data_IF_352126016746
#
_entry.id   IF_352126016746
#
_cell.length_a   1.000
_cell.length_b   1.000
_cell.length_c   1.000
_cell.angle_alpha   90.00
_cell.angle_beta   90.00
_cell.angle_gamma   90.00
#
_symmetry.space_group_name_H-M   'P 1'
#
loop_
_entity.id
_entity.type
_entity.pdbx_description
1 polymer ?
#
# COMPACT_ATOMS: atom_id res chain seq x y z
N UNK A 1 -2.34 2.64 5.13
CA UNK A 1 -1.13 1.48 4.77
C UNK A 1 -0.30 2.46 4.27
N UNK A 2 -0.55 3.74 3.11
CA UNK A 2 0.53 4.15 2.78
C UNK A 2 1.04 5.30 3.70
N UNK A 3 0.39 5.51 4.58
CA UNK A 3 0.53 6.43 5.63
C UNK A 3 1.81 5.71 6.29
N UNK A 4 1.79 4.53 6.87
CA UNK A 4 2.80 3.10 7.32
C UNK A 4 3.70 3.09 6.42
N UNK A 5 3.67 3.18 4.95
CA UNK A 5 4.56 3.11 3.93
C UNK A 5 5.96 4.44 4.46
N UNK A 6 5.39 5.39 4.35
CA UNK A 6 5.78 6.69 4.30
C UNK A 6 6.35 6.85 5.82
N UNK A 7 6.05 6.06 7.05
CA UNK A 7 6.38 6.95 7.95
C UNK A 7 7.50 5.72 8.47
N UNK A 8 7.53 4.27 7.43
CA UNK A 8 8.95 3.12 7.62
C UNK A 8 9.54 3.49 6.44
N UNK A 9 9.81 4.84 6.35
CA UNK A 9 11.04 4.60 5.15
C UNK A 9 10.72 4.26 3.78
N UNK A 10 9.56 4.13 3.25
CA UNK A 10 9.28 3.29 2.29
C UNK A 10 9.60 2.04 1.98
N UNK A 11 9.58 1.18 3.17
CA UNK A 11 9.67 -0.14 3.73
C UNK A 11 8.57 -0.95 3.96
N UNK A 12 8.42 -1.17 2.53
CA UNK A 12 6.89 -2.04 2.63
C UNK A 12 6.44 -3.34 3.32
N UNK A 13 7.77 -4.23 3.78
CA UNK A 13 7.79 -5.24 5.39
C UNK A 13 7.31 -4.80 6.40
N UNK A 14 8.27 -3.60 6.89
CA UNK A 14 7.87 -3.02 7.99
C UNK A 14 6.53 -2.14 8.35
N UNK A 15 6.05 -1.38 6.89
CA UNK A 15 4.74 -0.77 6.76
C UNK A 15 3.65 -2.11 6.69
N UNK A 16 3.65 -3.08 6.28
CA UNK A 16 2.90 -4.21 6.69
C UNK A 16 2.60 -4.66 8.16
N UNK A 17 3.92 -4.77 8.89
CA UNK A 17 4.04 -5.26 9.88
C UNK A 17 3.01 -4.02 10.72
N UNK A 18 3.61 -2.85 10.78
CA UNK A 18 2.92 -1.75 11.30
C UNK A 18 1.63 -1.19 11.24
N UNK A 19 0.83 -2.02 9.95
CA UNK A 19 -0.41 -1.78 9.20
C UNK A 19 -1.11 -2.84 10.51
N UNK A 20 -0.47 -3.94 10.12
CA UNK A 20 -1.55 -5.13 11.21
C UNK A 20 -1.17 -4.26 12.54
N UNK A 21 -0.34 -3.95 13.44
CA UNK A 21 -0.32 -3.30 14.57
C UNK A 21 -1.36 -2.42 14.83
N UNK A 22 -1.05 -1.65 13.73
CA UNK A 22 -2.09 -0.45 14.52
C UNK A 22 -3.79 -0.68 14.06
N UNK A 23 -4.12 -1.26 13.00
CA UNK A 23 -5.48 -2.23 13.07
C UNK A 23 -5.72 -3.53 12.65
N UNK A 24 -5.54 -4.42 14.06
CA UNK A 24 -5.54 -5.87 13.95
C UNK A 24 -6.50 -6.53 13.33
N UNK A 25 -8.24 -5.87 13.58
CA UNK A 25 -9.37 -6.33 13.13
C UNK A 25 -9.56 -5.83 11.62
N UNK A 26 -8.88 -5.27 10.63
CA UNK A 26 -8.87 -4.97 9.44
C UNK A 26 -8.12 -6.00 8.70
N UNK A 27 -8.63 -6.48 7.21
CA UNK A 27 -7.48 -6.72 5.94
C UNK A 27 -6.13 -6.17 6.43
N UNK A 28 -5.34 -7.06 6.36
CA UNK A 28 -3.63 -6.29 6.42
C UNK A 28 -3.37 -7.04 4.83
N UNK A 29 -2.77 -5.27 4.31
CA UNK A 29 -2.09 -5.52 3.19
C UNK A 29 -1.19 -6.24 3.57
N UNK A 30 -0.46 -7.30 2.30
CA UNK A 30 1.00 -7.57 2.71
C UNK A 30 2.22 -6.68 1.71
N UNK A 31 3.53 -6.72 1.53
CA UNK A 31 4.17 -6.27 1.51
C UNK A 31 4.06 -5.67 -0.29
N UNK A 32 3.41 -6.64 -1.15
CA UNK A 32 3.46 -6.21 -2.73
C UNK A 32 2.03 -5.61 -2.63
N UNK A 33 1.44 -5.79 -1.78
CA UNK A 33 0.15 -4.64 -2.29
C UNK A 33 0.30 -3.52 -2.03
N UNK A 34 1.23 -2.88 -1.19
CA UNK A 34 1.65 -1.64 -0.73
C UNK A 34 2.62 -1.04 -1.86
N UNK A 35 3.43 -2.23 -2.44
CA UNK A 35 4.61 -1.72 -3.57
C UNK A 35 3.83 -1.46 -4.70
N UNK A 36 2.57 -2.38 -5.06
CA UNK A 36 1.89 -2.31 -6.30
C UNK A 36 0.71 -0.76 -6.46
N UNK A 37 0.60 -0.17 -5.21
CA UNK A 37 0.08 0.55 -5.06
C UNK A 37 0.20 2.04 -4.98
N UNK A 38 1.51 1.94 -4.35
CA UNK A 38 2.83 3.02 -4.25
C UNK A 38 3.22 3.32 -5.73
N UNK A 39 3.21 1.95 -6.95
CA UNK A 39 3.84 2.05 -8.55
C UNK A 39 2.59 2.87 -9.09
N UNK A 40 1.34 2.49 -8.68
CA UNK A 40 0.16 2.91 -9.42
C UNK A 40 0.48 4.08 -9.55
N UNK A 41 0.71 4.87 -7.82
CA UNK A 41 0.27 6.11 -7.55
C UNK A 41 1.24 7.01 -8.10
N UNK A 42 2.68 6.36 -8.43
CA UNK A 42 4.00 7.56 -9.52
C UNK A 42 3.43 7.40 -10.41
N UNK A 43 2.77 6.00 -11.52
CA UNK A 43 2.86 6.19 -12.57
C UNK A 43 1.54 6.60 -13.58
N UNK A 44 0.71 6.50 -12.48
CA UNK A 44 -0.56 6.97 -13.09
C UNK A 44 -1.33 8.20 -12.24
N UNK A 45 -0.99 8.48 -11.50
CA UNK A 45 -1.42 9.51 -10.27
C UNK A 45 -2.28 8.95 -9.41
N UNK A 46 -2.72 7.32 -9.46
CA UNK A 46 -3.96 7.03 -8.70
C UNK A 46 -3.85 5.74 -8.13
N UNK A 47 -4.32 5.24 -6.81
CA UNK A 47 -4.23 4.03 -6.70
C UNK A 47 -4.91 3.29 -7.31
N UNK A 48 -6.63 3.41 -7.61
CA UNK A 48 -7.44 2.59 -8.20
C UNK A 48 -6.63 2.10 -9.63
N UNK A 49 -7.24 1.08 -9.70
CA UNK A 49 -6.69 0.63 -11.40
C UNK A 49 -8.04 1.31 -12.76
N UNK A 50 -7.21 1.77 -13.12
CA UNK A 50 -8.06 2.38 -14.51
C UNK A 50 -8.77 1.29 -14.64
N UNK A 51 -10.24 1.15 -14.89
CA UNK A 51 -10.80 -0.04 -15.63
C UNK A 51 -11.21 0.42 -17.42
N UNK A 52 -9.54 0.45 -18.13
CA UNK A 52 -10.12 0.37 -19.55
C UNK A 52 -11.16 -0.50 -19.91
N UNK A 53 -12.24 -0.31 -20.68
CA UNK A 53 -13.45 -1.14 -20.72
C UNK A 53 -12.92 -1.50 -21.89
N UNK A 54 -12.34 -3.05 -22.39
CA UNK A 54 -11.97 -3.57 -23.66
C UNK A 54 -12.66 -3.79 -24.38
#
# INVERSE_FOLDING_TARGET
>A
MLLCFGAADNNAAEASREYARLYPNRRHPDAKVIRRVDQRLRENGQIMPIYVNR
#
